data_IF_010795136443
#
_entry.id   IF_010795136443
#
_cell.length_a   1.000
_cell.length_b   1.000
_cell.length_c   1.000
_cell.angle_alpha   90.00
_cell.angle_beta   90.00
_cell.angle_gamma   90.00
#
_symmetry.space_group_name_H-M   'P 1'
#
loop_
_entity.id
_entity.type
_entity.pdbx_description
1 polymer ?
#
# COMPACT_ATOMS: atom_id res chain seq x y z
N UNK A 1 -2.26 42.31 -10.47
CA UNK A 1 -1.59 41.38 -9.18
C UNK A 1 -0.06 40.40 -9.87
N UNK A 2 1.05 40.94 -9.28
CA UNK A 2 2.14 40.28 -8.96
C UNK A 2 1.83 38.43 -8.63
N UNK A 3 1.64 37.42 -9.18
CA UNK A 3 2.01 36.51 -8.83
C UNK A 3 3.05 36.23 -8.29
N UNK A 4 3.62 35.90 -7.18
CA UNK A 4 5.23 36.16 -6.64
C UNK A 4 5.28 34.25 -6.55
N UNK A 5 6.00 33.93 -7.54
CA UNK A 5 6.95 32.63 -7.71
C UNK A 5 7.04 32.18 -6.70
N UNK A 6 7.55 31.61 -5.35
CA UNK A 6 8.01 31.00 -3.78
C UNK A 6 9.14 30.26 -4.85
N UNK A 7 10.49 30.65 -4.85
CA UNK A 7 11.37 29.71 -5.77
C UNK A 7 11.57 29.05 -4.14
N UNK A 8 12.30 27.70 -4.13
CA UNK A 8 12.49 27.29 -2.93
C UNK A 8 14.16 27.51 -3.22
N UNK A 9 15.30 27.85 -2.34
CA UNK A 9 16.43 28.10 -2.39
C UNK A 9 17.07 26.81 -2.56
N UNK A 10 17.69 26.29 -3.19
CA UNK A 10 18.91 25.27 -4.23
C UNK A 10 19.15 24.32 -2.40
N UNK A 11 19.99 25.14 -1.39
CA UNK A 11 20.84 24.79 -0.58
C UNK A 11 19.48 23.46 0.92
N UNK A 12 18.46 24.06 0.42
CA UNK A 12 17.28 23.77 1.63
C UNK A 12 16.74 22.38 0.82
N UNK A 13 16.47 22.57 -0.92
CA UNK A 13 16.32 21.20 -1.49
C UNK A 13 17.27 20.03 -1.37
N UNK A 14 18.71 20.87 -1.37
CA UNK A 14 19.50 19.33 -0.82
C UNK A 14 19.40 18.96 0.56
N UNK A 15 19.45 19.76 1.64
CA UNK A 15 19.18 19.01 2.98
C UNK A 15 17.96 17.84 2.96
N UNK A 16 17.25 18.06 2.60
CA UNK A 16 15.64 17.64 2.47
C UNK A 16 16.43 16.19 1.45
N UNK A 17 16.79 16.56 0.26
CA UNK A 17 17.09 14.71 -0.14
C UNK A 17 18.07 13.94 0.93
N UNK A 18 19.43 14.74 2.03
CA UNK A 18 20.01 14.02 2.43
C UNK A 18 19.30 13.65 3.44
N UNK A 19 18.20 14.46 4.14
CA UNK A 19 17.63 13.90 5.48
C UNK A 19 16.56 12.97 4.71
N UNK A 20 16.18 12.62 3.51
CA UNK A 20 14.98 11.70 3.32
C UNK A 20 16.04 10.58 3.13
N UNK A 21 17.46 10.08 2.70
CA UNK A 21 18.11 9.06 2.46
C UNK A 21 18.65 8.65 3.69
N UNK A 22 18.92 9.48 4.77
CA UNK A 22 19.31 9.07 6.12
C UNK A 22 18.26 8.58 6.95
N UNK A 23 16.95 8.53 6.18
CA UNK A 23 15.71 7.92 6.56
C UNK A 23 15.30 8.94 8.14
N UNK A 24 15.61 10.37 8.20
CA UNK A 24 15.70 11.63 9.24
C UNK A 24 14.81 12.99 8.66
N UNK A 25 14.00 11.84 7.55
CA UNK A 25 12.44 13.19 6.81
C UNK A 25 11.23 12.94 7.58
N UNK A 26 11.03 13.89 8.25
CA UNK A 26 9.61 14.51 8.93
C UNK A 26 9.29 15.05 7.77
N UNK A 27 7.41 14.70 6.83
CA UNK A 27 7.34 15.50 6.56
C UNK A 27 6.49 16.56 7.24
N UNK A 28 6.02 17.42 6.98
CA UNK A 28 5.24 18.89 7.49
C UNK A 28 3.99 17.99 7.70
N UNK A 29 3.22 17.74 9.05
CA UNK A 29 1.86 17.47 9.13
C UNK A 29 1.38 18.38 8.33
N UNK A 30 0.02 17.85 8.10
CA UNK A 30 -1.26 18.37 7.24
C UNK A 30 -1.68 19.56 8.59
N UNK A 31 -1.78 20.76 8.27
CA UNK A 31 -1.74 21.55 9.41
C UNK A 31 -3.64 22.06 9.50
N UNK A 32 -3.81 22.71 8.28
CA UNK A 32 -5.32 22.89 8.25
C UNK A 32 -6.23 22.75 6.78
N UNK A 33 -7.67 22.02 7.09
CA UNK A 33 -8.27 21.94 6.15
C UNK A 33 -9.45 22.86 6.09
N UNK A 34 -9.87 22.86 4.59
CA UNK A 34 -11.35 23.92 4.79
C UNK A 34 -12.39 22.98 3.89
N UNK A 35 -13.45 22.55 4.95
CA UNK A 35 -14.29 21.96 4.88
C UNK A 35 -15.78 22.96 4.53
N UNK A 36 -16.93 22.83 4.12
CA UNK A 36 -17.82 23.48 3.59
C UNK A 36 -17.55 25.30 4.10
N UNK A 37 -16.49 25.26 3.70
CA UNK A 37 -16.20 27.02 4.07
C UNK A 37 -15.67 27.25 5.87
N UNK A 38 -15.89 26.19 6.53
CA UNK A 38 -15.36 26.30 7.81
C UNK A 38 -13.86 25.97 8.14
N UNK A 39 -12.59 26.45 8.57
CA UNK A 39 -11.22 26.24 8.63
C UNK A 39 -11.25 25.20 9.49
N UNK A 40 -10.18 24.21 9.70
CA UNK A 40 -10.39 22.87 10.76
C UNK A 40 -9.21 22.83 11.19
N UNK A 41 -8.57 23.13 12.17
CA UNK A 41 -6.95 23.22 12.50
C UNK A 41 -6.73 22.41 13.28
N UNK A 42 -7.24 21.06 13.86
CA UNK A 42 -6.86 20.47 15.01
C UNK A 42 -6.84 19.21 14.32
N UNK A 43 -5.18 18.62 14.74
CA UNK A 43 -5.50 17.37 14.44
C UNK A 43 -6.30 16.19 14.46
N UNK A 44 -6.90 16.03 15.65
CA UNK A 44 -8.27 15.22 15.43
C UNK A 44 -9.43 15.56 14.84
N UNK A 45 -9.92 16.47 14.38
CA UNK A 45 -10.82 16.92 13.45
C UNK A 45 -10.37 17.01 12.25
N UNK A 46 -9.24 17.20 11.96
CA UNK A 46 -8.46 17.17 10.38
C UNK A 46 -8.94 15.81 10.08
N UNK A 47 -8.41 14.63 10.99
CA UNK A 47 -8.45 13.32 10.92
C UNK A 47 -9.69 12.85 10.71
N UNK A 48 -10.78 13.16 11.70
CA UNK A 48 -12.34 13.08 11.87
C UNK A 48 -12.58 13.06 10.32
N UNK A 49 -12.34 14.62 9.77
CA UNK A 49 -12.94 15.14 7.99
C UNK A 49 -12.11 14.22 7.98
N UNK A 50 -11.05 14.14 7.17
CA UNK A 50 -10.59 12.81 6.17
C UNK A 50 -11.80 11.50 6.22
N UNK A 51 -11.72 11.09 7.29
CA UNK A 51 -12.53 9.91 7.55
C UNK A 51 -13.61 9.83 6.78
N UNK A 52 -14.35 10.85 7.61
CA UNK A 52 -15.85 11.34 6.53
C UNK A 52 -16.09 11.44 5.29
N UNK A 53 -14.81 12.14 4.94
CA UNK A 53 -14.69 12.27 3.28
C UNK A 53 -14.54 10.81 2.96
N UNK A 54 -13.54 10.29 3.36
CA UNK A 54 -13.28 8.83 2.68
C UNK A 54 -14.43 7.83 2.49
N UNK A 55 -15.36 7.88 4.03
CA UNK A 55 -16.26 6.91 4.20
C UNK A 55 -17.64 7.99 3.00
N UNK A 56 -17.53 8.89 3.10
CA UNK A 56 -18.55 9.25 1.77
C UNK A 56 -18.23 8.94 0.59
N UNK A 57 -17.00 9.21 0.19
CA UNK A 57 -16.68 9.19 -1.27
C UNK A 57 -16.66 7.18 -1.49
N UNK A 58 -16.17 6.74 -0.27
CA UNK A 58 -16.01 5.12 -0.66
C UNK A 58 -17.86 4.67 -0.50
N UNK A 59 -19.20 5.13 0.26
CA UNK A 59 -20.01 4.81 -0.19
C UNK A 59 -20.56 4.07 -1.07
N UNK A 60 -21.06 3.02 -0.64
CA UNK A 60 -21.64 2.49 -1.91
C UNK A 60 -23.25 3.28 -2.38
N UNK A 61 -24.02 4.57 -1.59
CA UNK A 61 -24.77 4.77 -2.38
C UNK A 61 -24.32 6.01 -3.27
N UNK A 62 -23.24 6.14 -3.27
CA UNK A 62 -22.31 6.77 -4.58
C UNK A 62 -22.02 5.97 -5.51
N UNK A 63 -22.52 4.47 -5.79
CA UNK A 63 -22.90 3.99 -7.01
C UNK A 63 -23.75 4.32 -7.93
N UNK A 64 -23.73 4.61 -9.02
CA UNK A 64 -25.13 4.22 -9.63
C UNK A 64 -26.27 2.91 -9.58
N UNK A 65 -27.75 3.33 -9.59
CA UNK A 65 -28.55 2.17 -9.21
C UNK A 65 -28.23 1.10 -10.00
N UNK A 66 -28.27 0.88 -11.25
CA UNK A 66 -27.21 -0.25 -11.75
C UNK A 66 -26.71 -1.45 -10.75
N UNK A 67 -25.30 -0.23 -10.79
CA UNK A 67 -24.25 -1.56 -9.74
C UNK A 67 -24.66 -1.63 -8.69
N UNK A 68 -25.87 -0.98 -8.19
CA UNK A 68 -26.02 -0.87 -6.59
C UNK A 68 -27.02 -2.23 -6.73
N UNK A 69 -27.58 -2.14 -7.77
CA UNK A 69 -28.78 -3.69 -7.96
C UNK A 69 -27.55 -4.67 -8.23
N UNK A 70 -26.64 -4.74 -8.86
CA UNK A 70 -25.75 -5.56 -9.42
C UNK A 70 -25.05 -6.58 -7.98
N UNK A 71 -24.26 -5.83 -7.19
CA UNK A 71 -23.77 -6.02 -5.72
C UNK A 71 -24.55 -6.01 -5.08
N UNK A 72 -25.94 -5.79 -4.74
CA UNK A 72 -26.84 -6.85 -4.01
C UNK A 72 -27.33 -7.96 -4.48
N UNK A 73 -27.28 -8.26 -5.95
CA UNK A 73 -27.58 -9.74 -6.46
C UNK A 73 -26.39 -10.59 -5.79
N UNK A 74 -25.20 -10.17 -6.34
CA UNK A 74 -24.30 -10.79 -6.16
C UNK A 74 -23.42 -11.32 -4.46
N UNK A 75 -23.69 -10.16 -4.12
CA UNK A 75 -23.24 -10.35 -2.53
C UNK A 75 -24.55 -10.93 -1.53
N UNK A 76 -25.41 -11.06 -2.21
CA UNK A 76 -26.81 -12.20 -1.96
C UNK A 76 -25.62 -13.72 -2.29
N UNK A 77 -25.24 -14.16 -2.98
CA UNK A 77 -24.80 -15.57 -2.96
C UNK A 77 -23.68 -15.36 -2.08
N UNK A 78 -23.59 -16.17 -1.33
CA UNK A 78 -23.18 -17.25 0.22
C UNK A 78 -21.44 -17.72 -0.55
N UNK A 79 -20.52 -16.98 -0.37
CA UNK A 79 -19.09 -18.21 -0.66
C UNK A 79 -19.15 -19.23 -0.43
N UNK A 80 -19.12 -19.93 -0.71
CA UNK A 80 -18.69 -21.68 -0.22
C UNK A 80 -16.88 -21.58 0.17
N UNK A 81 -16.82 -21.18 1.31
CA UNK A 81 -14.91 -21.61 1.39
C UNK A 81 -14.57 -22.95 1.80
N UNK A 82 -15.61 -24.09 1.97
CA UNK A 82 -14.97 -25.49 2.02
C UNK A 82 -14.45 -25.51 0.91
N UNK A 83 -13.26 -26.14 1.13
CA UNK A 83 -12.49 -26.92 0.50
C UNK A 83 -12.16 -28.18 0.87
N UNK A 84 -11.87 -29.17 -0.05
CA UNK A 84 -11.02 -30.43 0.47
C UNK A 84 -9.67 -30.63 0.54
N UNK A 85 -8.88 -28.97 0.11
CA UNK A 85 -7.43 -28.67 0.50
C UNK A 85 -6.80 -30.09 -0.81
N UNK A 86 -7.09 -30.39 -1.49
CA UNK A 86 -7.22 -31.48 -2.86
C UNK A 86 -6.35 -30.30 -4.13
N UNK A 87 -6.19 -29.10 -3.71
CA UNK A 87 -5.65 -28.14 -4.96
C UNK A 87 -4.21 -28.24 -5.04
N UNK A 88 -3.84 -28.41 -6.43
CA UNK A 88 -2.40 -29.09 -6.63
C UNK A 88 -1.47 -27.98 -5.70
N UNK A 89 -1.74 -26.76 -5.60
CA UNK A 89 -0.15 -25.97 -4.12
C UNK A 89 -0.53 -26.28 -2.69
N UNK A 90 -1.48 -27.34 -2.63
CA UNK A 90 -1.46 -27.98 -1.23
C UNK A 90 -0.93 -29.67 -1.40
N UNK A 91 -0.50 -29.93 -2.48
CA UNK A 91 0.18 -31.03 -2.40
C UNK A 91 1.87 -31.51 -2.22
N UNK A 92 2.21 -32.00 -1.42
CA UNK A 92 3.67 -32.14 -1.13
C UNK A 92 5.00 -31.63 -2.28
N UNK A 93 5.42 -30.44 -1.97
CA UNK A 93 6.59 -30.04 -2.58
C UNK A 93 7.67 -30.93 -2.88
N UNK A 94 7.72 -31.27 -4.58
CA UNK A 94 8.77 -32.11 -5.05
C UNK A 94 9.90 -31.70 -5.19
N UNK A 95 10.69 -32.55 -5.52
CA UNK A 95 12.32 -32.05 -5.19
C UNK A 95 12.46 -31.26 -6.80
N UNK A 96 11.46 -31.70 -8.06
CA UNK A 96 11.79 -30.72 -9.12
C UNK A 96 11.57 -29.10 -8.53
N UNK A 97 10.36 -29.25 -8.41
CA UNK A 97 9.44 -28.19 -8.16
C UNK A 97 10.84 -26.85 -7.44
N UNK A 98 11.49 -27.40 -6.13
CA UNK A 98 12.61 -26.54 -5.46
C UNK A 98 13.26 -26.71 -6.22
N UNK A 99 14.23 -27.26 -7.03
CA UNK A 99 15.32 -27.06 -7.96
C UNK A 99 15.26 -26.09 -9.20
N UNK A 100 13.98 -25.84 -9.37
CA UNK A 100 13.08 -24.87 -10.62
C UNK A 100 13.08 -23.53 -9.68
N UNK A 101 12.54 -23.71 -8.45
CA UNK A 101 12.27 -22.64 -7.85
C UNK A 101 13.93 -21.93 -7.54
N UNK A 102 14.65 -22.69 -7.05
CA UNK A 102 16.13 -22.36 -6.64
C UNK A 102 17.06 -21.64 -8.03
N UNK A 103 16.78 -22.71 -9.29
CA UNK A 103 17.00 -21.87 -10.24
C UNK A 103 16.81 -20.74 -10.67
N UNK A 104 15.25 -20.22 -10.33
CA UNK A 104 14.98 -19.43 -10.84
C UNK A 104 14.94 -17.99 -10.23
N UNK A 105 15.55 -18.22 -8.85
CA UNK A 105 15.60 -17.32 -7.90
C UNK A 105 16.53 -16.17 -8.46
N UNK A 106 16.73 -15.37 -8.08
CA UNK A 106 17.73 -14.38 -7.90
C UNK A 106 18.84 -13.95 -7.34
N UNK A 107 19.60 -13.43 -7.44
CA UNK A 107 20.57 -13.46 -6.50
C UNK A 107 20.52 -11.87 -5.51
N UNK A 108 19.35 -12.26 -4.62
CA UNK A 108 19.48 -11.08 -3.49
C UNK A 108 19.97 -10.94 -2.09
N UNK A 109 20.05 -9.49 -1.34
CA UNK A 109 21.43 -9.42 -0.24
C UNK A 109 20.58 -11.05 0.55
N UNK A 110 20.84 -11.45 1.51
CA UNK A 110 20.74 -12.14 2.33
C UNK A 110 20.03 -11.84 3.17
N UNK A 111 18.99 -12.72 4.06
CA UNK A 111 17.69 -11.95 4.88
C UNK A 111 18.95 -12.38 6.30
N UNK A 112 17.84 -11.83 7.34
CA UNK A 112 18.53 -11.89 8.73
C UNK A 112 19.43 -13.28 9.12
N UNK A 113 18.88 -14.19 8.29
CA UNK A 113 19.49 -15.36 9.12
C UNK A 113 21.14 -15.59 8.15
N UNK A 114 21.13 -14.66 7.26
CA UNK A 114 22.62 -14.73 6.63
C UNK A 114 22.61 -15.49 5.42
N UNK A 115 21.91 -16.11 5.15
CA UNK A 115 21.49 -17.27 4.32
C UNK A 115 21.42 -16.66 2.45
N UNK A 116 22.66 -16.46 1.79
CA UNK A 116 22.47 -16.53 0.26
C UNK A 116 21.52 -17.61 -0.84
N UNK A 117 20.85 -16.84 -1.76
CA UNK A 117 20.48 -18.08 -2.95
C UNK A 117 21.75 -18.76 -3.43
N UNK A 118 22.61 -18.32 -3.63
CA UNK A 118 24.00 -18.95 -4.08
C UNK A 118 24.33 -20.14 -3.21
N UNK A 119 23.85 -19.95 -1.84
CA UNK A 119 24.94 -21.29 -0.82
C UNK A 119 23.37 -22.34 -1.47
N UNK A 120 22.58 -21.80 -1.59
CA UNK A 120 21.07 -22.62 -1.72
C UNK A 120 20.89 -23.47 -2.84
N UNK A 121 22.00 -23.16 -4.31
CA UNK A 121 21.89 -23.59 -5.27
C UNK A 121 23.77 -24.34 -5.48
N UNK A 122 24.69 -24.21 -4.39
CA UNK A 122 25.41 -25.03 -4.04
C UNK A 122 25.57 -26.46 -3.54
N UNK A 123 24.46 -26.63 -2.98
CA UNK A 123 23.67 -27.89 -2.29
C UNK A 123 23.01 -29.32 -2.98
N UNK A 124 22.30 -28.83 -4.15
CA UNK A 124 21.53 -29.09 -4.93
C UNK A 124 22.38 -30.26 -6.36
#
# INVERSE_FOLDING_TARGET
MLVTSHVQPQVKRFGKKIRKLCGKYSASPVSMLVCNGVSINTIPEIANTLAETFAKTSSCDNYTPAFQALKRREERVKLNFSSSNEEGYNSPLTLLELRVALHRSGNTAAGPDGLHYIMLRHLS
#
